data_IF_097292374005
#
_entry.id   IF_097292374005
#
_cell.length_a   1.000
_cell.length_b   1.000
_cell.length_c   1.000
_cell.angle_alpha   90.00
_cell.angle_beta   90.00
_cell.angle_gamma   90.00
#
_symmetry.space_group_name_H-M   'P 1'
#
loop_
_entity.id
_entity.type
_entity.pdbx_description
1 polymer ?
#
# COMPACT_ATOMS: atom_id res chain seq x y z
N UNK A 1 4.88 7.16 3.80
CA UNK A 1 5.85 7.74 4.23
C UNK A 1 6.62 6.56 4.95
N UNK A 2 7.77 6.60 5.10
CA UNK A 2 8.40 4.94 5.60
C UNK A 2 7.91 4.52 7.07
N UNK A 3 8.11 5.33 8.29
CA UNK A 3 7.71 4.67 9.18
C UNK A 3 6.17 4.44 9.41
N UNK A 4 4.88 4.75 8.66
CA UNK A 4 3.79 4.42 8.27
C UNK A 4 3.72 3.00 7.98
N UNK A 5 4.56 2.93 6.80
CA UNK A 5 5.06 0.96 6.24
C UNK A 5 5.49 0.16 7.16
N UNK A 6 6.13 0.67 8.30
CA UNK A 6 6.95 -0.01 9.26
C UNK A 6 5.70 -0.48 10.26
N UNK A 7 5.51 0.54 10.66
CA UNK A 7 3.93 0.64 11.74
C UNK A 7 2.69 -0.17 10.84
N UNK A 8 2.34 -0.47 9.84
CA UNK A 8 1.59 -1.12 9.35
C UNK A 8 2.04 -2.41 9.51
N UNK A 9 3.18 -2.86 9.14
CA UNK A 9 3.64 -4.25 9.22
C UNK A 9 4.04 -4.69 10.51
N UNK A 10 4.31 -3.87 11.25
CA UNK A 10 4.02 -4.07 13.28
C UNK A 10 2.75 -4.35 13.21
N UNK A 11 1.95 -4.24 12.99
CA UNK A 11 0.21 -4.23 13.73
C UNK A 11 -0.43 -5.46 12.23
N UNK A 12 0.06 -5.34 11.46
CA UNK A 12 -0.29 -6.82 10.80
C UNK A 12 0.17 -7.71 11.19
N UNK A 13 1.42 -8.86 11.66
CA UNK A 13 2.44 -9.21 12.37
C UNK A 13 1.60 -9.43 13.86
N UNK A 14 1.67 -8.16 14.40
CA UNK A 14 0.39 -8.89 15.80
C UNK A 14 -0.66 -9.10 15.69
N UNK A 15 -1.57 -8.53 14.84
CA UNK A 15 -2.76 -9.59 14.62
C UNK A 15 -2.84 -10.69 13.91
N UNK A 16 -2.32 -10.92 13.04
CA UNK A 16 -1.69 -12.45 12.94
C UNK A 16 -1.38 -14.00 13.72
N UNK A 17 -0.98 -12.99 15.27
CA UNK A 17 -0.69 -13.77 16.38
C UNK A 17 -1.99 -13.88 17.24
N UNK A 18 -2.50 -12.32 17.11
CA UNK A 18 -3.57 -12.64 18.74
C UNK A 18 -5.04 -12.73 17.58
N UNK A 19 -4.60 -12.99 16.56
CA UNK A 19 -6.18 -12.60 15.57
C UNK A 19 -6.55 -13.41 14.48
N UNK A 20 -6.26 -14.44 14.34
CA UNK A 20 -5.48 -15.17 13.20
C UNK A 20 -7.02 -15.33 12.15
N UNK A 21 -8.16 -15.37 13.11
CA UNK A 21 -9.32 -14.99 11.89
C UNK A 21 -9.48 -13.36 11.22
N UNK A 22 -9.02 -12.86 12.05
CA UNK A 22 -9.17 -11.35 11.29
C UNK A 22 -8.05 -10.88 10.17
N UNK A 23 -8.91 -11.00 8.78
CA UNK A 23 -7.98 -10.22 7.70
C UNK A 23 -7.46 -9.36 8.02
N UNK A 24 -6.04 -8.90 7.65
CA UNK A 24 -5.38 -7.45 7.78
C UNK A 24 -4.88 -7.22 6.12
N UNK A 25 -5.61 -5.70 5.99
CA UNK A 25 -5.39 -5.61 4.36
C UNK A 25 -4.75 -3.87 4.57
N UNK A 26 -3.98 -3.49 3.15
CA UNK A 26 -3.23 -2.65 2.93
C UNK A 26 -3.76 -2.06 1.95
N UNK A 27 -4.38 -0.42 2.53
CA UNK A 27 -5.33 0.27 1.20
C UNK A 27 -4.03 0.63 0.22
N UNK A 28 -4.17 0.30 -1.23
CA UNK A 28 -3.72 0.57 -2.25
C UNK A 28 -2.85 1.87 -2.35
N UNK A 29 -1.73 1.85 -2.91
CA UNK A 29 -0.92 2.44 -2.92
C UNK A 29 -0.23 2.91 -4.40
N UNK A 30 -0.29 4.30 -5.51
CA UNK A 30 -0.29 4.68 -6.31
C UNK A 30 -0.64 5.75 -6.70
N UNK A 31 -0.83 6.03 -8.06
CA UNK A 31 -1.71 7.64 -8.31
C UNK A 31 -3.41 7.32 -7.88
N UNK A 32 -2.81 8.91 -7.34
CA UNK A 32 -4.94 8.85 -7.20
C UNK A 32 -5.52 9.11 -8.46
N UNK A 33 -6.79 9.24 -8.17
CA UNK A 33 -7.64 9.57 -9.25
C UNK A 33 -7.73 10.66 -9.89
N UNK A 34 -8.06 11.14 -10.93
CA UNK A 34 -7.99 12.35 -11.52
C UNK A 34 -6.52 12.69 -11.52
N UNK A 35 -5.40 12.31 -11.16
CA UNK A 35 -3.88 12.63 -11.63
C UNK A 35 -3.24 12.48 -12.99
N UNK A 36 -2.56 13.45 -13.15
CA UNK A 36 -1.73 13.51 -14.79
C UNK A 36 -0.61 12.81 -14.55
N UNK A 37 -0.18 12.02 -15.31
CA UNK A 37 0.85 11.43 -15.17
C UNK A 37 2.35 12.10 -15.41
N UNK A 38 2.04 13.27 -16.02
CA UNK A 38 3.65 14.14 -16.30
C UNK A 38 4.06 14.81 -15.01
N UNK A 39 3.10 14.59 -13.77
CA UNK A 39 2.94 15.53 -12.61
C UNK A 39 3.39 14.61 -11.41
N UNK A 40 3.46 13.31 -11.88
CA UNK A 40 3.56 12.00 -10.87
C UNK A 40 5.33 11.80 -10.50
N UNK A 41 5.37 11.43 -9.24
CA UNK A 41 6.40 11.45 -8.75
C UNK A 41 7.07 9.97 -9.06
N UNK A 42 8.42 9.49 -9.54
CA UNK A 42 8.36 7.88 -9.74
C UNK A 42 8.45 7.05 -8.45
N UNK A 43 8.52 7.70 -7.19
CA UNK A 43 8.11 6.70 -6.25
C UNK A 43 6.68 6.19 -6.41
N UNK A 44 5.48 7.40 -6.37
CA UNK A 44 4.49 6.63 -6.80
C UNK A 44 4.36 6.09 -8.22
N UNK A 45 4.37 6.11 -9.26
CA UNK A 45 4.46 5.84 -10.34
C UNK A 45 4.99 4.41 -10.27
N UNK A 46 6.31 4.31 -9.70
CA UNK A 46 6.97 2.79 -9.64
C UNK A 46 6.09 1.76 -8.39
N UNK A 47 5.32 2.67 -7.43
CA UNK A 47 4.39 1.54 -6.43
C UNK A 47 2.84 1.31 -7.49
N UNK A 48 2.64 2.14 -8.19
CA UNK A 48 1.04 2.55 -9.16
C UNK A 48 1.15 0.85 -10.39
N UNK A 49 3.06 0.38 -10.95
CA UNK A 49 2.94 0.18 -11.54
C UNK A 49 3.22 -1.74 -10.94
N UNK A 50 3.48 -1.84 -10.01
CA UNK A 50 3.70 -2.94 -9.12
C UNK A 50 3.11 -3.41 -8.78
N UNK A 51 1.96 -2.86 -7.82
CA UNK A 51 0.34 -2.99 -8.09
C UNK A 51 -0.44 -2.90 -9.15
N UNK A 52 -0.21 -2.85 -10.45
CA UNK A 52 -1.09 -3.72 -11.34
C UNK A 52 -1.90 -4.47 -11.24
N UNK A 53 -3.32 -4.31 -11.33
CA UNK A 53 -3.65 -5.61 -11.37
C UNK A 53 -4.61 -5.70 -12.86
N UNK A 54 -5.06 -7.07 -13.85
CA UNK A 54 -6.03 -7.40 -14.80
C UNK A 54 -7.36 -6.27 -13.68
N UNK A 55 -7.64 -6.05 -15.58
CA UNK A 55 -9.22 -6.05 -15.71
C UNK A 55 -10.19 -6.82 -14.86
#
# INVERSE_FOLDING_TARGET
>A
TTTGEATALYLADAMRERAPAVTVTRLASGLPVGSDLEYADEITLGKAFRGRREL
#
